data_IF_836369148075
#
_entry.id   IF_836369148075
#
_cell.length_a   1.000
_cell.length_b   1.000
_cell.length_c   1.000
_cell.angle_alpha   90.00
_cell.angle_beta   90.00
_cell.angle_gamma   90.00
#
_symmetry.space_group_name_H-M   'P 1'
#
loop_
_entity.id
_entity.type
_entity.pdbx_description
1 polymer ?
#
# COMPACT_ATOMS: atom_id res chain seq x y z
N UNK A 1 -12.43 10.21 -39.38
CA UNK A 1 -12.67 10.49 -38.59
C UNK A 1 -11.82 9.99 -37.40
N UNK A 2 -11.09 10.91 -36.88
CA UNK A 2 -9.07 10.85 -36.01
C UNK A 2 -9.98 10.47 -34.59
N UNK A 3 -9.73 9.65 -33.91
CA UNK A 3 -9.55 8.99 -32.82
C UNK A 3 -8.75 9.74 -31.90
N UNK A 4 -9.00 10.63 -31.20
CA UNK A 4 -7.88 10.89 -30.16
C UNK A 4 -7.59 10.11 -29.40
N UNK A 5 -6.24 9.39 -28.91
CA UNK A 5 -5.46 8.48 -28.40
C UNK A 5 -5.58 8.12 -27.27
N UNK A 6 -6.73 7.74 -26.64
CA UNK A 6 -7.13 7.76 -24.87
C UNK A 6 -5.47 8.52 -23.96
N UNK A 7 -5.82 9.55 -23.70
CA UNK A 7 -4.87 10.35 -22.94
C UNK A 7 -4.00 9.30 -21.66
N UNK A 8 -2.91 9.14 -22.20
CA UNK A 8 -1.64 8.46 -20.58
C UNK A 8 -2.29 9.16 -19.54
N UNK A 9 -2.89 8.51 -19.05
CA UNK A 9 -3.42 8.27 -17.47
C UNK A 9 -2.05 8.58 -16.86
N UNK A 10 -1.71 9.70 -15.97
CA UNK A 10 -0.25 9.99 -15.31
C UNK A 10 -0.58 9.07 -13.73
N UNK A 11 0.05 8.20 -13.64
CA UNK A 11 0.17 7.25 -12.24
C UNK A 11 -0.33 8.18 -11.18
N UNK A 12 -1.64 8.19 -10.65
CA UNK A 12 -2.02 8.77 -10.10
C UNK A 12 -2.59 8.49 -8.41
N UNK A 13 -2.09 9.14 -7.52
CA UNK A 13 -2.10 8.98 -6.04
C UNK A 13 -3.83 9.18 -5.70
N UNK A 14 -4.19 7.92 -5.41
CA UNK A 14 -5.65 7.65 -4.71
C UNK A 14 -5.67 7.57 -3.65
N UNK A 15 -4.97 7.07 -3.11
CA UNK A 15 -5.22 7.00 -1.28
C UNK A 15 -3.79 6.47 -0.90
N UNK A 16 -3.82 6.83 0.81
CA UNK A 16 -2.99 6.70 1.68
C UNK A 16 -3.64 5.73 2.75
N UNK A 17 -2.73 4.51 3.10
CA UNK A 17 -2.89 3.57 3.96
C UNK A 17 -2.08 4.30 5.19
N UNK A 18 -2.30 3.77 6.55
CA UNK A 18 -1.28 3.63 7.65
C UNK A 18 -0.92 2.01 7.74
N UNK A 19 0.39 1.85 7.98
CA UNK A 19 0.51 0.40 8.06
C UNK A 19 1.11 0.40 9.23
N UNK A 20 1.18 -0.68 9.82
CA UNK A 20 1.78 -0.86 11.35
C UNK A 20 1.95 -2.26 11.86
N UNK A 21 3.34 -2.28 12.19
CA UNK A 21 3.33 -3.60 12.73
C UNK A 21 5.35 -3.72 13.24
N UNK A 22 5.80 -4.46 13.80
CA UNK A 22 6.74 -4.98 13.90
C UNK A 22 8.11 -4.77 12.90
N UNK A 23 9.27 -3.96 12.98
CA UNK A 23 10.72 -4.24 12.04
C UNK A 23 11.45 -5.55 12.72
N UNK A 24 12.14 -6.04 11.70
CA UNK A 24 13.22 -7.18 11.78
C UNK A 24 13.91 -7.30 13.28
N UNK A 25 14.31 -6.17 14.00
CA UNK A 25 14.49 -5.94 15.54
C UNK A 25 13.66 -6.11 16.42
N UNK A 26 12.35 -6.37 16.15
CA UNK A 26 11.51 -6.27 16.92
C UNK A 26 10.77 -4.64 17.47
N UNK A 27 11.20 -4.05 16.72
CA UNK A 27 10.85 -2.19 17.36
C UNK A 27 9.17 -1.96 16.53
N UNK A 28 8.03 -1.65 16.92
CA UNK A 28 6.93 -1.08 16.39
C UNK A 28 6.85 -0.01 15.46
N UNK A 29 6.82 -0.12 14.50
CA UNK A 29 6.86 1.15 13.15
C UNK A 29 5.36 1.61 12.79
N UNK A 30 5.07 2.48 12.32
CA UNK A 30 4.08 3.01 11.63
C UNK A 30 4.33 4.08 10.78
N UNK A 31 4.18 3.81 8.98
CA UNK A 31 4.63 4.46 8.02
C UNK A 31 3.03 4.69 7.05
N UNK A 32 3.20 5.52 5.74
CA UNK A 32 2.47 5.37 4.81
C UNK A 32 2.32 4.94 3.70
N UNK A 33 1.58 3.86 3.58
CA UNK A 33 1.83 3.31 2.23
C UNK A 33 0.71 4.06 1.17
N UNK A 34 1.61 4.34 0.30
CA UNK A 34 0.79 5.21 -1.03
C UNK A 34 0.54 4.16 -2.15
N UNK A 35 -0.91 4.46 -2.38
CA UNK A 35 -1.60 3.84 -3.65
C UNK A 35 -1.53 4.19 -4.75
N UNK A 36 -1.11 3.95 -5.74
CA UNK A 36 -1.07 4.36 -7.22
C UNK A 36 -1.57 3.68 -7.73
N UNK A 37 -2.81 4.29 -8.77
CA UNK A 37 -3.42 3.84 -9.60
C UNK A 37 -2.64 3.99 -10.96
N UNK A 38 -2.51 2.87 -11.86
CA UNK A 38 -2.21 2.93 -13.17
C UNK A 38 -3.00 2.80 -14.24
N UNK A 39 -2.53 2.61 -15.57
CA UNK A 39 -3.12 1.82 -16.84
C UNK A 39 -3.47 0.58 -16.37
N UNK A 40 -2.89 -0.18 -15.42
CA UNK A 40 -3.41 -2.02 -15.54
C UNK A 40 -3.99 -2.00 -14.24
N UNK A 41 -3.88 -0.95 -13.31
CA UNK A 41 -4.43 -1.36 -11.62
C UNK A 41 -4.00 -0.06 -10.72
N UNK A 42 -3.44 -1.22 -9.69
CA UNK A 42 -2.92 -0.16 -8.73
C UNK A 42 -1.23 -0.85 -8.08
N UNK A 43 -0.62 0.12 -7.75
CA UNK A 43 0.62 -0.15 -6.53
C UNK A 43 0.65 -0.19 -5.52
N UNK A 44 1.16 -0.59 -4.54
CA UNK A 44 1.41 0.11 -3.08
C UNK A 44 2.73 0.39 -2.71
N UNK A 45 2.89 1.06 -2.46
CA UNK A 45 4.46 1.63 -2.31
C UNK A 45 4.59 2.39 -0.60
N UNK A 46 6.00 1.92 0.27
CA UNK A 46 6.10 2.06 1.10
C UNK A 46 7.44 2.74 1.23
N UNK A 47 8.04 3.27 2.51
CA UNK A 47 9.80 3.29 2.80
C UNK A 47 9.55 3.60 4.00
N UNK A 48 10.23 3.11 5.01
CA UNK A 48 10.79 2.89 6.18
C UNK A 48 12.46 3.13 6.10
N UNK A 49 12.58 4.03 7.16
CA UNK A 49 14.31 3.71 6.68
C UNK A 49 14.96 4.07 5.74
N UNK A 50 15.82 2.75 5.32
CA UNK A 50 16.63 2.42 4.26
C UNK A 50 15.61 1.33 3.20
N UNK A 51 14.49 0.89 3.77
CA UNK A 51 13.67 -0.17 3.01
C UNK A 51 12.65 0.39 2.40
N UNK A 52 12.80 0.34 1.22
CA UNK A 52 11.99 0.82 -0.03
C UNK A 52 11.02 -0.48 -0.76
N UNK A 53 9.92 -0.57 -0.56
CA UNK A 53 8.80 -1.80 -1.24
C UNK A 53 7.82 -1.38 -1.89
N UNK A 54 7.65 -1.71 -2.94
CA UNK A 54 6.87 -1.47 -4.38
C UNK A 54 6.36 -2.69 -4.81
N UNK A 55 4.93 -2.49 -4.88
CA UNK A 55 4.58 -3.87 -5.94
C UNK A 55 4.14 -3.69 -6.97
N UNK A 56 4.29 -5.11 -7.75
CA UNK A 56 4.39 -4.55 -9.23
C UNK A 56 2.22 -4.24 -8.96
N UNK A 57 1.93 -3.59 -10.44
CA UNK A 57 0.62 -3.11 -10.47
C UNK A 57 -0.84 -4.04 -10.36
N UNK A 58 -1.47 -4.15 -9.34
CA UNK A 58 -1.97 -5.64 -9.12
C UNK A 58 -3.69 -4.66 -9.58
N UNK A 59 -4.49 -6.06 -10.05
CA UNK A 59 -5.80 -5.94 -10.02
C UNK A 59 -6.31 -4.97 -8.71
N UNK A 60 -6.47 -4.84 -7.72
CA UNK A 60 -7.18 -4.59 -6.51
C UNK A 60 -6.05 -3.88 -5.91
N UNK A 61 -6.76 -2.93 -5.21
CA UNK A 61 -5.91 -2.15 -3.83
C UNK A 61 -5.98 -3.03 -2.50
N UNK A 62 -6.77 -3.93 -2.66
CA UNK A 62 -6.02 -5.11 -1.43
C UNK A 62 -5.15 -6.15 -1.49
N UNK A 63 -5.78 -6.19 -3.09
CA UNK A 63 -4.29 -7.07 -3.32
C UNK A 63 -2.64 -6.78 -3.29
N UNK A 64 -2.43 -5.36 -3.88
CA UNK A 64 -1.57 -4.45 -3.46
C UNK A 64 -0.85 -4.68 -2.45
N UNK A 65 -2.00 -4.17 -1.29
CA UNK A 65 -1.59 -4.46 -0.09
C UNK A 65 -0.98 -5.87 0.51
N UNK A 66 -1.83 -6.49 0.18
CA UNK A 66 -1.56 -8.20 0.47
C UNK A 66 -0.18 -8.46 0.21
N UNK A 67 -0.20 -7.75 -1.40
CA UNK A 67 1.20 -8.21 -2.08
C UNK A 67 2.14 -7.18 -1.43
N UNK A 68 2.32 -6.29 -0.88
CA UNK A 68 3.02 -5.43 -0.08
C UNK A 68 3.37 -6.36 1.37
N UNK A 69 2.23 -6.64 2.18
CA UNK A 69 2.51 -7.33 3.49
C UNK A 69 3.57 -8.23 3.25
N UNK A 70 3.14 -9.21 2.41
CA UNK A 70 4.03 -10.33 2.51
C UNK A 70 5.38 -10.18 1.58
N UNK A 71 5.46 -9.02 1.20
CA UNK A 71 7.01 -8.45 0.92
C UNK A 71 8.09 -8.70 1.83
N UNK A 72 7.10 -7.68 2.70
CA UNK A 72 7.51 -7.45 3.94
C UNK A 72 7.77 -8.32 5.06
N UNK A 73 6.91 -9.26 5.22
CA UNK A 73 7.38 -10.37 6.10
C UNK A 73 8.18 -11.42 5.59
N UNK A 74 8.52 -11.53 3.76
CA UNK A 74 9.96 -12.26 3.37
C UNK A 74 10.93 -11.37 4.01
N UNK A 75 10.95 -10.31 4.55
CA UNK A 75 12.19 -9.19 4.93
C UNK A 75 12.06 -9.22 6.69
N UNK A 76 11.52 -9.55 6.95
CA UNK A 76 11.49 -10.14 8.52
C UNK A 76 10.56 -9.43 9.28
N UNK A 77 9.59 -9.07 8.79
CA UNK A 77 8.49 -7.72 9.52
C UNK A 77 7.26 -8.29 10.12
N UNK A 78 7.07 -8.06 11.20
CA UNK A 78 5.95 -9.25 11.55
C UNK A 78 4.30 -7.89 12.26
N UNK A 79 3.46 -9.10 12.79
CA UNK A 79 2.44 -8.26 13.10
C UNK A 79 1.56 -6.81 12.22
N UNK A 80 2.26 -7.33 10.96
CA UNK A 80 1.12 -6.49 9.97
C UNK A 80 -0.15 -6.27 9.81
N UNK A 81 -0.28 -4.78 10.00
CA UNK A 81 -1.50 -4.43 9.72
C UNK A 81 -1.76 -3.04 8.95
N UNK A 82 -2.87 -2.80 8.18
CA UNK A 82 -2.94 -1.88 7.65
C UNK A 82 -4.21 -0.85 8.03
N UNK A 83 -4.50 0.15 7.96
CA UNK A 83 -5.77 0.93 7.52
C UNK A 83 -5.95 2.06 6.78
N UNK A 84 -7.09 2.31 5.94
CA UNK A 84 -7.02 3.34 5.12
C UNK A 84 -7.60 4.84 5.63
N UNK A 85 -6.45 6.14 5.65
CA UNK A 85 -6.12 6.94 6.50
C UNK A 85 -6.94 8.24 5.07
N UNK A 86 -6.28 8.39 3.99
CA UNK A 86 -7.18 9.01 3.51
C UNK A 86 -7.49 8.77 1.52
N UNK A 87 -8.57 8.92 1.27
CA UNK A 87 -8.64 9.11 -0.30
C UNK A 87 -9.24 10.33 -0.74
N UNK A 88 -7.71 10.76 -1.89
CA UNK A 88 -7.62 12.19 -2.27
C UNK A 88 -7.66 12.97 -0.84
N UNK A 89 -8.51 13.75 -0.54
CA UNK A 89 -8.41 15.02 0.60
C UNK A 89 -8.68 14.73 1.53
N UNK A 90 -9.80 13.67 1.72
CA UNK A 90 -10.57 13.07 2.88
C UNK A 90 -9.56 12.35 3.70
N UNK A 91 -10.04 12.67 5.15
CA UNK A 91 -9.69 11.45 6.03
C UNK A 91 -10.68 10.78 6.27
N UNK A 92 -10.32 9.50 6.56
CA UNK A 92 -11.10 8.41 6.91
C UNK A 92 -10.64 7.64 8.01
N UNK A 93 -9.12 7.47 8.92
CA UNK A 93 -8.90 6.97 10.08
C UNK A 93 -9.72 6.23 10.80
N UNK A 94 -10.20 6.96 11.80
CA UNK A 94 -10.92 6.42 13.08
C UNK A 94 -12.61 5.67 12.44
N UNK A 95 -12.92 6.19 10.82
CA UNK A 95 -13.91 5.61 10.57
C UNK A 95 -13.73 3.86 10.07
N UNK A 96 -12.52 3.63 9.66
CA UNK A 96 -12.43 2.44 9.29
C UNK A 96 -11.34 1.50 9.82
N UNK A 97 -11.55 0.36 9.54
CA UNK A 97 -11.48 -1.02 10.39
C UNK A 97 -9.98 -1.32 10.05
N UNK A 98 -9.06 -1.66 10.73
CA UNK A 98 -7.60 -2.13 10.46
C UNK A 98 -7.93 -3.66 9.67
N UNK A 99 -6.95 -4.04 9.24
CA UNK A 99 -6.91 -5.23 7.89
C UNK A 99 -5.45 -5.56 8.71
N UNK A 100 -5.57 -6.66 9.64
CA UNK A 100 -4.53 -7.60 9.74
C UNK A 100 -3.88 -8.82 8.79
N UNK A 101 -2.58 -9.00 8.49
CA UNK A 101 -1.73 -9.62 7.84
C UNK A 101 -1.24 -10.74 8.71
N UNK A 102 -1.87 -12.05 8.92
CA UNK A 102 -0.69 -12.96 9.78
C UNK A 102 -0.13 -13.16 9.42
N UNK A 103 1.41 -13.34 10.12
CA UNK A 103 2.89 -13.51 10.03
C UNK A 103 2.77 -15.20 9.59
N UNK A 104 3.36 -15.81 8.48
CA UNK A 104 3.23 -17.23 8.53
C UNK A 104 4.19 -17.73 9.38
N UNK A 105 3.64 -18.81 8.83
CA UNK A 105 4.09 -20.24 9.83
C UNK A 105 5.18 -20.69 9.45
#
# INVERSE_FOLDING_TARGET
MSATPLIFRKNTLIEKHQLEGNDPPGRSFSRAVLITRTATGYTAKVQYESVIAETPSLPTIAEALRHLAGQLQKMGFSRLRTRLNFRGKKYYAEKESWVDYPDPA
#
